data_IF_524121345360
#
_entry.id   IF_524121345360
#
_cell.length_a   1.000
_cell.length_b   1.000
_cell.length_c   1.000
_cell.angle_alpha   90.00
_cell.angle_beta   90.00
_cell.angle_gamma   90.00
#
_symmetry.space_group_name_H-M   'P 1'
#
loop_
_entity.id
_entity.type
_entity.pdbx_description
1 polymer ?
#
# COMPACT_ATOMS: atom_id res chain seq x y z
N UNK A 1 -48.52 35.99 -45.53
CA UNK A 1 -47.86 37.11 -46.44
C UNK A 1 -47.29 37.78 -45.32
N UNK A 2 -46.71 38.66 -45.87
CA UNK A 2 -45.77 39.75 -45.16
C UNK A 2 -45.69 39.85 -43.57
N UNK A 3 -44.60 40.52 -42.71
CA UNK A 3 -43.59 40.93 -43.44
C UNK A 3 -42.45 41.36 -41.99
N UNK A 4 -41.34 40.87 -42.09
CA UNK A 4 -40.16 41.79 -41.38
C UNK A 4 -40.29 42.12 -39.59
N UNK A 5 -39.06 41.78 -38.91
CA UNK A 5 -38.65 42.38 -38.00
C UNK A 5 -37.30 41.99 -37.38
N UNK A 6 -36.68 43.89 -37.39
CA UNK A 6 -35.18 43.60 -37.41
C UNK A 6 -34.43 43.43 -35.64
N UNK A 7 -33.76 43.35 -35.54
CA UNK A 7 -32.90 43.42 -34.28
C UNK A 7 -32.60 44.39 -33.84
N UNK A 8 -32.24 45.42 -32.36
CA UNK A 8 -31.22 45.36 -32.11
C UNK A 8 -31.30 45.36 -30.39
N UNK A 9 -30.15 45.85 -29.75
CA UNK A 9 -29.93 45.01 -28.30
C UNK A 9 -30.13 45.80 -27.28
N UNK A 10 -30.19 44.96 -25.72
CA UNK A 10 -30.53 45.75 -25.16
C UNK A 10 -29.12 46.54 -23.91
N UNK A 11 -29.22 47.04 -23.43
CA UNK A 11 -28.10 47.83 -22.85
C UNK A 11 -28.11 47.05 -21.23
N UNK A 12 -26.48 46.38 -21.11
CA UNK A 12 -26.68 46.57 -19.55
C UNK A 12 -25.36 47.55 -18.94
N UNK A 13 -25.50 47.83 -18.04
CA UNK A 13 -25.09 49.30 -17.43
C UNK A 13 -24.72 48.84 -15.83
N UNK A 14 -23.92 49.62 -15.15
CA UNK A 14 -23.01 49.83 -13.98
C UNK A 14 -22.93 48.23 -13.17
N UNK A 15 -21.87 48.22 -11.72
CA UNK A 15 -21.04 49.00 -11.73
C UNK A 15 -19.38 49.05 -11.72
N UNK A 16 -18.76 49.89 -11.51
CA UNK A 16 -17.24 49.73 -11.04
C UNK A 16 -16.79 49.92 -9.65
N UNK A 17 -16.41 49.53 -9.08
CA UNK A 17 -14.84 50.26 -7.79
C UNK A 17 -13.59 49.85 -8.08
N UNK A 18 -12.95 50.30 -7.40
CA UNK A 18 -11.60 50.97 -7.49
C UNK A 18 -10.70 49.94 -6.37
N UNK A 19 -9.86 49.41 -6.20
CA UNK A 19 -8.50 49.27 -5.30
C UNK A 19 -7.86 50.91 -5.09
N UNK A 20 -7.56 50.92 -3.82
CA UNK A 20 -6.36 52.15 -3.72
C UNK A 20 -5.25 51.66 -3.28
N UNK A 21 -3.98 52.06 -3.75
CA UNK A 21 -2.90 51.76 -3.45
C UNK A 21 -1.94 52.59 -2.27
N UNK A 22 -0.81 52.56 -2.68
CA UNK A 22 0.21 52.98 -1.87
C UNK A 22 0.14 53.45 0.05
N UNK A 23 0.84 53.01 0.63
CA UNK A 23 2.74 52.81 1.03
C UNK A 23 3.18 53.70 1.20
N UNK A 24 3.98 54.14 2.08
CA UNK A 24 5.16 55.07 2.74
C UNK A 24 5.90 54.64 3.78
N UNK A 25 6.74 54.85 3.79
CA UNK A 25 7.79 54.19 4.91
C UNK A 25 9.08 55.66 4.82
N UNK A 26 9.69 56.28 5.96
CA UNK A 26 10.64 55.45 6.84
C UNK A 26 10.40 56.10 8.03
N UNK A 27 11.23 56.40 9.07
CA UNK A 27 13.02 56.51 9.43
C UNK A 27 13.33 57.10 10.69
N UNK A 28 14.43 56.55 10.73
CA UNK A 28 15.35 56.75 12.02
C UNK A 28 15.02 57.29 13.81
N UNK A 29 15.95 56.95 14.81
CA UNK A 29 16.83 56.55 14.68
C UNK A 29 17.79 56.94 16.28
N UNK A 30 18.22 55.81 16.86
CA UNK A 30 19.60 55.75 18.23
C UNK A 30 18.98 57.13 19.04
N UNK A 31 19.11 57.00 20.81
CA UNK A 31 20.11 57.70 21.44
C UNK A 31 20.25 56.55 23.04
N UNK A 32 21.64 57.53 23.44
CA UNK A 32 21.83 55.85 24.69
C UNK A 32 21.76 56.66 26.00
N UNK A 33 21.71 55.83 26.97
CA UNK A 33 22.00 55.68 28.39
C UNK A 33 22.41 54.56 28.76
N UNK A 34 23.52 54.67 29.85
CA UNK A 34 24.16 53.63 30.18
C UNK A 34 23.44 53.56 31.85
N UNK A 35 22.94 52.81 32.40
CA UNK A 35 23.41 52.31 33.91
C UNK A 35 23.32 50.53 34.26
N UNK A 36 24.26 50.78 35.57
CA UNK A 36 25.03 49.83 35.90
C UNK A 36 24.13 48.53 36.44
N UNK A 37 24.88 47.49 36.61
CA UNK A 37 25.07 46.10 37.51
C UNK A 37 23.64 45.39 38.23
N UNK A 38 23.61 44.27 37.19
CA UNK A 38 23.27 42.78 38.09
C UNK A 38 22.12 42.50 38.62
N UNK A 39 21.19 42.04 38.86
CA UNK A 39 20.84 40.69 39.41
C UNK A 39 19.69 39.95 39.05
N UNK A 40 19.76 38.75 39.05
CA UNK A 40 19.09 37.83 39.32
C UNK A 40 17.21 38.17 38.28
N UNK A 41 17.55 36.81 37.17
CA UNK A 41 16.60 35.54 37.57
C UNK A 41 14.79 36.06 36.93
N UNK A 42 14.26 35.57 35.86
CA UNK A 42 12.80 35.30 35.58
C UNK A 42 12.87 36.19 34.51
N UNK A 43 11.93 35.77 33.20
CA UNK A 43 11.06 36.10 32.49
C UNK A 43 10.67 35.34 30.88
N UNK A 44 9.41 34.98 31.46
CA UNK A 44 8.86 34.61 29.98
C UNK A 44 9.51 33.38 29.01
N UNK A 45 9.34 32.34 29.28
CA UNK A 45 9.28 31.76 28.40
C UNK A 45 7.69 30.92 28.01
N UNK A 46 7.15 31.73 27.64
CA UNK A 46 5.73 31.83 27.14
C UNK A 46 5.17 30.69 26.02
N UNK A 47 5.59 29.54 26.22
CA UNK A 47 4.52 28.32 24.95
C UNK A 47 4.02 27.93 25.89
N UNK A 48 3.54 28.13 26.81
CA UNK A 48 2.36 27.14 27.83
C UNK A 48 1.06 26.38 27.02
N UNK A 49 2.08 25.15 25.96
CA UNK A 49 1.45 24.11 25.42
C UNK A 49 0.71 23.31 27.09
N UNK A 50 -0.90 23.06 26.93
CA UNK A 50 -1.22 22.74 27.81
C UNK A 50 -0.90 21.53 28.07
N UNK A 51 -1.09 21.02 29.69
CA UNK A 51 -0.39 19.59 29.78
C UNK A 51 -1.48 18.89 29.75
N UNK A 52 -1.84 18.17 29.19
CA UNK A 52 -3.13 17.23 28.94
C UNK A 52 -3.04 16.26 30.06
N UNK A 53 -4.26 16.06 30.26
CA UNK A 53 -4.57 14.80 31.90
C UNK A 53 -4.35 14.00 31.10
N UNK A 54 -2.95 13.23 31.38
CA UNK A 54 -2.71 11.72 31.09
C UNK A 54 -3.39 10.64 31.30
N UNK A 55 -3.79 9.87 30.46
CA UNK A 55 -4.18 8.30 31.31
C UNK A 55 -2.59 7.80 31.53
N UNK A 56 -3.38 7.32 32.92
CA UNK A 56 -1.57 6.44 33.60
C UNK A 56 -0.79 6.21 32.46
N UNK A 57 0.31 6.78 32.75
CA UNK A 57 1.88 6.01 32.18
C UNK A 57 1.67 7.01 30.58
N UNK A 58 0.39 7.70 29.95
CA UNK A 58 0.42 7.97 28.57
C UNK A 58 0.31 10.01 28.45
N UNK A 59 0.96 10.19 27.66
CA UNK A 59 1.24 11.68 27.36
C UNK A 59 -0.19 12.05 26.30
N UNK A 60 -0.82 12.57 26.40
CA UNK A 60 -1.58 12.91 25.05
C UNK A 60 -1.44 14.33 24.33
N UNK A 61 -1.20 14.13 22.94
CA UNK A 61 -1.07 15.59 21.79
C UNK A 61 -2.31 15.45 21.55
N UNK A 62 -3.07 16.56 21.37
CA UNK A 62 -4.62 16.46 20.56
C UNK A 62 -4.30 17.84 19.10
N UNK A 63 -4.35 17.49 18.16
CA UNK A 63 -4.57 18.51 17.22
C UNK A 63 -5.61 17.99 15.94
N UNK A 64 -5.98 19.12 15.29
CA UNK A 64 -7.16 18.70 14.37
C UNK A 64 -8.42 17.42 14.31
N UNK A 65 -8.94 17.12 15.78
CA UNK A 65 -9.70 16.40 16.37
C UNK A 65 -8.98 15.25 16.03
N UNK A 66 -7.67 14.84 16.03
CA UNK A 66 -6.74 13.76 16.26
C UNK A 66 -6.13 14.07 17.40
N UNK A 67 -6.16 12.63 18.02
CA UNK A 67 -5.05 12.71 19.48
C UNK A 67 -4.69 11.70 19.57
N UNK A 68 -3.34 11.77 20.01
CA UNK A 68 -2.20 10.83 20.03
C UNK A 68 -1.63 10.92 21.18
N UNK A 69 -1.55 9.70 22.24
CA UNK A 69 -1.60 8.97 23.25
C UNK A 69 0.21 8.60 22.85
N UNK A 70 1.10 8.74 23.86
CA UNK A 70 2.45 8.27 23.49
C UNK A 70 3.12 7.66 25.27
N UNK A 71 3.56 6.62 25.46
CA UNK A 71 3.86 6.82 26.67
C UNK A 71 4.63 7.66 27.17
N UNK A 72 4.64 8.34 28.50
CA UNK A 72 5.13 9.22 29.10
C UNK A 72 6.79 9.59 28.84
N UNK A 73 7.59 8.75 28.98
CA UNK A 73 9.32 8.41 28.86
C UNK A 73 9.19 8.61 26.93
N UNK A 74 8.60 8.41 26.58
CA UNK A 74 8.58 8.56 24.78
C UNK A 74 8.04 9.56 24.37
N UNK A 75 7.23 10.84 25.13
CA UNK A 75 6.81 12.01 24.41
C UNK A 75 7.69 12.60 23.69
N UNK A 76 9.07 12.67 23.17
CA UNK A 76 9.85 13.27 22.89
C UNK A 76 9.76 13.13 21.52
N UNK A 77 9.17 14.46 20.81
CA UNK A 77 8.18 13.86 19.13
C UNK A 77 7.17 13.98 18.84
N UNK A 78 6.51 14.15 19.81
CA UNK A 78 4.74 13.71 19.88
C UNK A 78 3.84 14.60 18.95
N UNK A 79 4.13 15.44 19.39
CA UNK A 79 3.81 17.00 18.42
C UNK A 79 4.09 16.69 16.77
N UNK A 80 5.59 17.01 16.07
CA UNK A 80 5.80 16.72 14.97
C UNK A 80 5.21 15.16 14.45
N UNK A 81 5.32 14.14 15.03
CA UNK A 81 4.33 12.96 14.64
C UNK A 81 2.85 12.90 14.29
N UNK A 82 2.69 13.93 15.29
CA UNK A 82 0.93 14.08 15.59
C UNK A 82 0.56 14.98 14.25
N UNK A 83 1.48 15.52 14.01
CA UNK A 83 1.48 17.20 12.48
C UNK A 83 1.42 16.03 11.46
N UNK A 84 2.55 15.28 11.28
CA UNK A 84 2.43 14.27 10.23
C UNK A 84 1.55 13.77 10.08
N UNK A 85 0.80 12.73 10.70
CA UNK A 85 -0.08 12.24 11.50
C UNK A 85 -1.38 12.53 10.75
N UNK A 86 -2.23 14.49 11.05
CA UNK A 86 -3.28 14.85 10.67
C UNK A 86 -2.76 15.29 9.16
N UNK A 87 -1.87 15.49 8.62
CA UNK A 87 -1.51 15.69 7.37
C UNK A 87 -1.51 14.29 6.57
N UNK A 88 -1.37 13.19 7.04
CA UNK A 88 -1.62 11.90 6.41
C UNK A 88 -3.04 11.55 6.25
N UNK A 89 -3.94 11.80 7.79
CA UNK A 89 -5.78 11.54 7.82
C UNK A 89 -6.59 12.38 6.66
N UNK A 90 -5.52 13.14 6.27
CA UNK A 90 -6.42 14.66 5.33
C UNK A 90 -6.17 14.41 3.65
N UNK A 91 -5.01 13.50 3.54
CA UNK A 91 -4.35 12.81 2.29
C UNK A 91 -5.43 11.64 1.87
N UNK A 92 -5.28 10.35 2.80
CA UNK A 92 -6.32 9.53 2.77
C UNK A 92 -7.41 9.69 2.79
N UNK A 93 -8.49 10.78 3.62
CA UNK A 93 -9.56 11.41 3.10
C UNK A 93 -9.63 11.67 1.95
N UNK A 94 -8.90 12.69 1.29
CA UNK A 94 -8.87 13.28 -0.39
C UNK A 94 -8.83 11.90 -0.99
N UNK A 95 -7.96 10.68 -1.45
CA UNK A 95 -7.98 9.74 -2.27
C UNK A 95 -8.93 8.56 -2.06
N UNK A 96 -9.65 8.44 -0.35
CA UNK A 96 -11.09 7.90 -0.44
C UNK A 96 -12.43 8.89 -0.88
N UNK A 97 -12.28 9.95 -2.01
CA UNK A 97 -13.17 10.72 -2.42
C UNK A 97 -13.53 11.78 -1.38
N UNK A 98 -13.07 12.24 -0.35
CA UNK A 98 -13.46 13.40 0.19
C UNK A 98 -14.33 12.95 1.30
N UNK A 99 -13.77 11.73 2.13
CA UNK A 99 -15.33 11.10 2.91
C UNK A 99 -14.44 12.26 4.27
N UNK A 100 -16.07 11.85 5.44
CA UNK A 100 -15.85 13.26 6.19
C UNK A 100 -14.95 12.22 7.55
N UNK A 101 -13.96 13.59 8.29
CA UNK A 101 -12.60 12.41 9.36
C UNK A 101 -13.82 12.97 10.68
N UNK A 102 -13.55 11.60 11.13
CA UNK A 102 -13.95 11.83 12.83
C UNK A 102 -12.36 12.57 13.30
N UNK A 103 -12.77 12.70 14.54
CA UNK A 103 -12.26 12.14 15.78
C UNK A 103 -11.73 10.75 15.98
N UNK A 104 -10.34 11.07 15.91
CA UNK A 104 -9.64 9.39 16.18
C UNK A 104 -8.86 9.68 17.20
N UNK A 105 -8.21 8.74 17.79
CA UNK A 105 -7.50 8.40 19.12
C UNK A 105 -6.57 7.28 18.61
N UNK A 106 -5.48 8.14 18.70
CA UNK A 106 -4.37 6.75 18.01
C UNK A 106 -3.42 6.66 19.45
N UNK A 107 -3.09 5.67 19.71
CA UNK A 107 -2.43 5.15 21.01
C UNK A 107 -0.87 4.78 19.93
N UNK A 108 0.78 5.11 19.94
CA UNK A 108 1.67 4.66 19.91
C UNK A 108 2.94 4.09 20.53
N UNK A 109 3.13 3.30 20.82
CA UNK A 109 3.83 2.51 21.63
C UNK A 109 4.79 1.91 21.05
N UNK A 110 6.32 1.60 21.76
CA UNK A 110 7.34 0.70 21.29
C UNK A 110 7.73 -0.64 21.73
N UNK A 111 6.59 -0.60 23.03
CA UNK A 111 7.02 -1.57 23.65
C UNK A 111 6.15 -2.86 22.87
N UNK A 112 6.53 -4.05 22.91
CA UNK A 112 5.73 -5.16 22.27
C UNK A 112 4.57 -5.66 23.33
N UNK A 113 4.65 -5.93 24.30
CA UNK A 113 4.08 -6.12 25.41
C UNK A 113 2.99 -5.09 25.91
N UNK A 114 3.42 -3.33 25.63
CA UNK A 114 2.12 -2.36 25.22
C UNK A 114 0.98 -2.34 24.67
N UNK A 115 1.57 -3.05 23.34
CA UNK A 115 0.77 -2.99 22.01
C UNK A 115 -0.09 -4.23 22.32
N UNK A 116 0.54 -5.67 23.01
CA UNK A 116 -0.14 -7.04 23.31
C UNK A 116 -1.56 -7.01 24.24
N UNK A 117 -1.00 -5.62 25.00
CA UNK A 117 -2.01 -5.48 26.27
C UNK A 117 -2.96 -4.66 25.30
N UNK A 118 -2.77 -3.08 25.09
CA UNK A 118 -3.49 -2.54 24.20
C UNK A 118 -4.58 -3.35 23.62
N UNK A 119 -4.33 -4.25 22.54
CA UNK A 119 -4.63 -4.86 21.66
C UNK A 119 -5.65 -6.16 21.79
N UNK A 120 -5.37 -6.43 23.15
CA UNK A 120 -5.69 -7.89 24.12
C UNK A 120 -5.53 -9.20 23.56
N UNK A 121 -4.02 -9.31 22.87
CA UNK A 121 -3.77 -10.30 21.89
C UNK A 121 -4.64 -10.82 21.13
N UNK A 122 -5.59 -10.34 20.41
CA UNK A 122 -6.58 -10.67 19.18
C UNK A 122 -6.21 -10.49 17.82
N UNK A 123 -4.40 -10.02 17.86
CA UNK A 123 -3.89 -9.58 16.49
C UNK A 123 -3.15 -10.95 16.35
N UNK A 124 -2.40 -11.49 14.95
CA UNK A 124 -1.29 -12.18 15.16
C UNK A 124 -0.16 -11.70 14.61
N UNK A 125 1.07 -12.36 15.09
CA UNK A 125 2.48 -11.66 15.53
C UNK A 125 2.87 -10.74 14.53
N UNK A 126 2.79 -10.91 13.11
CA UNK A 126 2.51 -10.53 12.01
C UNK A 126 2.33 -8.76 12.11
N UNK A 127 1.01 -8.33 12.89
CA UNK A 127 0.46 -7.14 12.53
C UNK A 127 1.09 -6.18 13.09
N UNK A 128 1.49 -4.99 12.46
CA UNK A 128 2.57 -3.61 12.91
C UNK A 128 1.27 -2.81 13.62
N UNK A 129 -0.03 -2.44 12.92
CA UNK A 129 -0.93 -1.67 13.72
C UNK A 129 -2.43 -2.65 13.93
N UNK A 130 -3.45 -1.53 14.15
CA UNK A 130 -4.87 -2.22 13.66
C UNK A 130 -5.50 -0.65 14.16
N UNK A 131 -7.08 -1.24 13.43
CA UNK A 131 -8.14 0.06 13.30
C UNK A 131 -8.88 -0.33 14.44
N UNK A 132 -9.49 -0.04 15.32
CA UNK A 132 -11.15 -0.23 15.80
C UNK A 132 -11.97 0.74 14.95
N UNK A 133 -12.32 0.38 14.24
CA UNK A 133 -13.39 1.86 13.42
C UNK A 133 -14.49 1.95 14.37
N UNK A 134 -15.04 1.12 14.80
CA UNK A 134 -16.43 1.81 15.84
C UNK A 134 -15.90 2.34 17.08
N UNK A 135 -14.59 2.59 17.20
CA UNK A 135 -14.15 2.74 18.76
C UNK A 135 -13.29 4.25 18.27
N UNK A 136 -13.42 4.44 16.79
CA UNK A 136 -12.38 5.79 16.35
C UNK A 136 -11.08 5.39 16.97
N UNK A 137 -10.47 3.98 16.91
CA UNK A 137 -9.60 3.50 18.12
C UNK A 137 -7.93 3.58 16.86
N UNK A 138 -6.94 3.44 17.23
CA UNK A 138 -6.00 3.24 15.99
C UNK A 138 -5.08 2.92 17.37
N UNK A 139 -4.02 1.47 17.14
CA UNK A 139 -2.84 1.92 17.83
C UNK A 139 -1.84 1.07 16.61
N UNK A 140 -0.76 1.53 16.93
CA UNK A 140 0.33 2.09 15.82
C UNK A 140 2.21 1.31 16.73
N UNK A 141 2.67 0.57 16.25
CA UNK A 141 3.56 -0.38 16.75
C UNK A 141 4.78 0.64 16.37
N UNK A 142 5.31 2.16 17.01
CA UNK A 142 6.45 2.85 17.16
C UNK A 142 7.91 2.00 16.79
N UNK A 143 8.70 1.54 15.75
CA UNK A 143 10.26 1.01 16.20
C UNK A 143 11.44 2.11 15.87
N UNK A 144 12.23 2.40 16.53
CA UNK A 144 13.48 2.75 15.83
C UNK A 144 13.85 2.57 14.69
N UNK A 145 14.29 3.84 13.68
CA UNK A 145 14.53 3.59 12.74
C UNK A 145 13.13 3.76 11.35
N UNK A 146 12.19 3.26 11.55
CA UNK A 146 11.05 2.72 10.85
C UNK A 146 9.89 3.71 11.19
N UNK A 147 10.58 4.83 10.33
CA UNK A 147 9.14 5.53 10.42
C UNK A 147 8.33 5.91 9.18
N UNK A 148 8.79 5.89 7.71
CA UNK A 148 8.26 4.99 6.82
C UNK A 148 7.85 4.09 6.84
N UNK A 149 7.78 3.15 7.72
CA UNK A 149 6.93 1.63 7.70
C UNK A 149 5.83 2.22 8.98
N UNK A 150 5.90 3.12 9.50
CA UNK A 150 5.34 3.50 10.57
C UNK A 150 3.98 4.52 10.60
N UNK A 151 4.43 5.27 8.72
CA UNK A 151 2.98 6.57 8.49
C UNK A 151 2.57 5.02 7.49
N UNK A 152 3.35 4.43 6.66
CA UNK A 152 3.00 3.24 5.96
C UNK A 152 1.51 2.86 6.72
N UNK A 153 2.24 1.65 7.93
CA UNK A 153 0.90 1.52 8.21
C UNK A 153 -0.24 2.09 9.03
N UNK A 154 -0.16 3.37 9.53
CA UNK A 154 -0.89 4.89 9.55
C UNK A 154 -1.98 4.85 8.70
N UNK A 155 -1.32 5.07 7.50
CA UNK A 155 -2.29 5.12 6.24
C UNK A 155 -3.42 3.99 6.04
N UNK A 156 -2.78 2.50 6.04
CA UNK A 156 -3.72 1.33 6.22
C UNK A 156 -4.89 1.68 7.20
N UNK A 157 -4.32 1.84 8.37
CA UNK A 157 -4.86 1.88 9.65
C UNK A 157 -6.06 3.28 9.57
N UNK A 158 -5.94 4.58 9.02
CA UNK A 158 -6.49 5.37 8.61
C UNK A 158 -7.83 4.94 7.71
N UNK A 159 -7.61 4.36 6.85
CA UNK A 159 -8.90 4.10 5.85
C UNK A 159 -9.86 3.29 6.31
N UNK A 160 -9.39 2.31 6.96
CA UNK A 160 -10.77 1.47 7.82
C UNK A 160 -10.99 2.68 8.43
N UNK A 161 -10.75 3.35 9.57
CA UNK A 161 -11.76 4.28 10.51
C UNK A 161 -12.49 5.06 9.65
N UNK A 162 -11.78 5.40 8.33
CA UNK A 162 -12.24 6.72 7.41
C UNK A 162 -13.66 5.98 6.16
N UNK A 163 -13.02 4.84 5.73
CA UNK A 163 -14.50 3.89 5.35
C UNK A 163 -15.26 3.53 5.89
N UNK A 164 -15.64 3.15 7.30
CA UNK A 164 -16.20 2.48 8.00
C UNK A 164 -16.87 3.99 8.83
N UNK A 165 -16.20 4.72 8.90
CA UNK A 165 -16.77 6.26 9.10
C UNK A 165 -17.99 6.83 7.94
N UNK A 166 -17.42 6.78 6.86
CA UNK A 166 -18.18 7.52 5.41
C UNK A 166 -19.34 6.41 5.33
N UNK A 167 -19.08 4.97 5.29
CA UNK A 167 -20.31 4.22 4.91
C UNK A 167 -21.38 3.90 6.50
N UNK A 168 -22.65 4.15 5.97
CA UNK A 168 -23.84 3.35 6.67
C UNK A 168 -23.78 1.89 7.11
N UNK A 169 -23.86 1.82 8.51
CA UNK A 169 -23.28 0.36 9.83
C UNK A 169 -24.23 -0.95 8.86
N UNK A 170 -25.39 -0.33 8.31
CA UNK A 170 -25.97 -1.14 7.20
C UNK A 170 -25.67 -2.00 6.03
N UNK A 171 -24.95 -0.84 5.47
CA UNK A 171 -24.31 -1.32 4.11
C UNK A 171 -23.01 -2.43 4.69
N UNK A 172 -23.04 -3.41 3.98
CA UNK A 172 -22.29 -4.59 4.28
C UNK A 172 -20.78 -4.39 2.88
N UNK A 173 -19.49 -3.95 3.45
CA UNK A 173 -18.41 -3.66 2.83
C UNK A 173 -17.98 -5.28 3.35
N UNK A 174 -17.27 -6.13 1.97
CA UNK A 174 -16.57 -6.93 2.02
C UNK A 174 -14.69 -7.18 2.53
N UNK A 175 -14.71 -7.89 3.38
CA UNK A 175 -13.57 -8.28 3.90
C UNK A 175 -12.14 -7.76 2.73
N UNK A 176 -12.28 -8.57 1.30
CA UNK A 176 -11.29 -8.33 0.52
C UNK A 176 -11.29 -6.89 -0.08
N UNK A 177 -12.26 -6.11 -0.03
CA UNK A 177 -12.38 -4.64 -0.38
C UNK A 177 -11.45 -3.73 0.74
N UNK A 178 -12.19 -4.13 2.16
CA UNK A 178 -11.53 -3.39 3.16
C UNK A 178 -10.03 -3.59 3.16
N UNK A 179 -9.63 -4.60 2.94
CA UNK A 179 -8.23 -4.51 3.23
C UNK A 179 -7.41 -4.76 2.31
N UNK A 180 -7.99 -4.30 0.69
CA UNK A 180 -7.37 -4.06 -0.69
C UNK A 180 -7.24 -2.96 -0.72
N UNK A 181 -8.29 -2.29 -0.18
CA UNK A 181 -8.34 -0.85 -0.55
C UNK A 181 -7.67 0.15 0.62
N UNK A 182 -7.14 -0.81 1.76
CA UNK A 182 -6.34 -0.31 2.66
C UNK A 182 -4.66 -0.37 2.32
N UNK A 183 -4.07 -1.90 1.86
CA UNK A 183 -3.30 -1.86 0.93
C UNK A 183 -2.66 -0.91 0.13
N UNK A 184 -4.15 -0.28 -0.71
CA UNK A 184 -4.29 0.81 -1.46
C UNK A 184 -3.50 1.73 -1.29
N UNK A 185 -4.21 2.40 -0.29
CA UNK A 185 -4.00 3.98 0.07
C UNK A 185 -2.42 3.92 0.84
N UNK A 186 -2.25 2.62 1.79
CA UNK A 186 -0.94 2.63 2.17
C UNK A 186 0.18 2.01 0.99
N UNK A 187 0.30 2.25 0.10
CA UNK A 187 0.51 1.96 -1.12
C UNK A 187 1.60 0.97 -0.45
N UNK A 188 1.42 -0.18 -0.31
CA UNK A 188 2.28 -1.04 0.51
C UNK A 188 2.75 -2.27 -0.92
N UNK A 189 2.36 -1.95 -1.71
CA UNK A 189 2.97 -3.14 -2.91
C UNK A 189 4.51 -3.37 -3.13
N UNK A 190 4.83 -4.28 -2.87
CA UNK A 190 6.03 -5.02 -2.83
C UNK A 190 6.36 -5.87 -4.10
N UNK A 191 7.58 -5.73 -5.57
CA UNK A 191 7.06 -6.46 -6.26
C UNK A 191 6.98 -8.31 -6.19
N UNK A 192 7.81 -8.44 -4.73
CA UNK A 192 7.61 -10.10 -4.42
C UNK A 192 6.42 -10.41 -4.12
N UNK A 193 5.19 -9.54 -4.06
CA UNK A 193 4.00 -10.19 -3.69
C UNK A 193 3.54 -10.85 -5.32
N UNK A 194 3.98 -10.21 -5.93
CA UNK A 194 3.45 -10.55 -7.25
C UNK A 194 3.74 -11.93 -7.78
N UNK A 195 4.70 -12.77 -7.15
CA UNK A 195 5.20 -14.29 -7.91
C UNK A 195 4.13 -15.05 -6.64
N UNK A 196 4.05 -14.64 -5.43
CA UNK A 196 3.31 -15.59 -4.86
C UNK A 196 1.67 -15.46 -5.32
N UNK A 197 1.44 -14.58 -5.85
CA UNK A 197 -0.21 -14.37 -6.55
C UNK A 197 0.17 -15.02 -8.07
N UNK A 198 1.03 -15.09 -9.18
CA UNK A 198 1.65 -15.56 -10.22
C UNK A 198 1.43 -17.30 -9.96
N UNK A 199 2.10 -17.72 -8.70
CA UNK A 199 2.09 -19.03 -8.41
C UNK A 199 0.60 -19.91 -8.25
N UNK A 200 0.02 -18.84 -7.64
CA UNK A 200 -1.25 -19.38 -7.30
C UNK A 200 -2.51 -19.46 -8.30
N UNK A 201 -2.17 -18.00 -9.06
CA UNK A 201 -2.93 -17.83 -10.25
C UNK A 201 -2.74 -19.44 -11.52
N UNK A 202 -1.73 -19.77 -11.31
CA UNK A 202 -1.14 -20.76 -11.97
C UNK A 202 -1.28 -22.37 -12.01
N UNK A 203 -1.95 -22.60 -10.32
CA UNK A 203 -1.74 -23.76 -10.24
C UNK A 203 -3.80 -23.45 -9.71
N UNK A 204 -4.42 -22.48 -10.13
CA UNK A 204 -6.16 -23.04 -9.53
C UNK A 204 -5.79 -22.89 -7.81
N UNK A 205 -5.20 -21.64 -7.42
CA UNK A 205 -5.06 -21.30 -5.92
C UNK A 205 -5.37 -20.68 -5.53
N UNK A 206 -6.24 -19.51 -6.23
CA UNK A 206 -6.72 -18.34 -5.63
C UNK A 206 -7.53 -18.77 -4.90
N UNK A 207 -7.80 -17.53 -3.81
CA UNK A 207 -8.41 -18.11 -3.09
C UNK A 207 -10.23 -16.85 -3.28
N UNK A 208 -11.41 -17.75 -3.53
CA UNK A 208 -12.22 -16.95 -3.95
C UNK A 208 -12.77 -15.55 -2.95
N UNK A 209 -12.88 -14.34 -3.85
CA UNK A 209 -13.27 -13.11 -3.05
C UNK A 209 -13.86 -13.35 -1.78
N UNK A 210 -15.47 -14.02 -2.37
CA UNK A 210 -16.45 -14.32 -1.06
C UNK A 210 -15.55 -15.37 -0.07
N UNK A 211 -14.55 -15.79 0.25
CA UNK A 211 -14.02 -16.97 0.94
C UNK A 211 -12.51 -15.78 1.72
N UNK A 212 -12.51 -15.41 1.42
CA UNK A 212 -11.31 -13.83 2.17
C UNK A 212 -11.44 -13.89 3.31
N UNK A 213 -13.01 -13.37 3.52
CA UNK A 213 -13.48 -13.32 5.15
C UNK A 213 -13.30 -14.61 5.66
N UNK A 214 -12.83 -15.66 5.70
CA UNK A 214 -12.90 -16.77 6.42
C UNK A 214 -11.14 -17.12 6.18
N UNK A 215 -10.16 -16.97 5.04
CA UNK A 215 -8.91 -17.08 5.52
C UNK A 215 -8.15 -15.83 5.90
N UNK A 216 -8.59 -14.78 6.22
CA UNK A 216 -7.56 -14.26 6.62
C UNK A 216 -7.99 -14.79 8.66
N UNK A 217 -8.61 -15.40 8.80
CA UNK A 217 -8.36 -15.89 10.13
C UNK A 217 -7.55 -16.86 10.33
N UNK A 218 -7.16 -17.67 9.08
CA UNK A 218 -6.11 -18.98 9.48
C UNK A 218 -4.56 -17.92 9.35
N UNK A 219 -3.83 -18.98 9.16
CA UNK A 219 -2.47 -18.89 9.43
C UNK A 219 -1.30 -18.16 8.02
N UNK A 220 -0.98 -17.58 9.02
CA UNK A 220 -0.10 -16.43 7.98
C UNK A 220 0.00 -16.31 6.21
N UNK A 221 0.39 -17.83 6.20
CA UNK A 221 0.88 -17.82 4.97
C UNK A 221 -0.63 -17.53 4.24
N UNK A 222 -1.55 -18.39 4.61
CA UNK A 222 -2.59 -17.58 3.07
C UNK A 222 -3.55 -16.77 3.68
N UNK A 223 -3.34 -15.88 4.88
CA UNK A 223 -3.46 -14.46 4.98
C UNK A 223 -2.86 -13.43 4.33
N UNK A 224 -1.23 -13.90 3.92
CA UNK A 224 -0.10 -12.61 3.08
C UNK A 224 -1.02 -13.01 1.42
N UNK A 225 -1.33 -13.99 0.93
CA UNK A 225 -2.08 -14.44 0.07
C UNK A 225 -3.34 -13.68 -0.51
N UNK A 226 -4.22 -13.93 0.73
CA UNK A 226 -5.60 -13.71 0.73
C UNK A 226 -5.39 -11.63 0.75
N UNK A 227 -4.70 -10.86 0.97
CA UNK A 227 -4.12 -9.97 1.00
C UNK A 227 -3.55 -9.08 -0.42
N UNK A 228 -2.63 -9.85 -0.79
CA UNK A 228 -2.17 -9.83 -2.31
C UNK A 228 -2.97 -9.90 -3.30
N UNK A 229 -3.99 -11.04 -3.18
CA UNK A 229 -5.07 -10.81 -3.96
C UNK A 229 -6.08 -9.75 -3.81
N UNK A 230 -6.33 -9.09 -2.49
CA UNK A 230 -7.49 -8.69 -2.03
C UNK A 230 -7.17 -6.85 -2.50
N UNK A 231 -5.88 -6.74 -2.53
CA UNK A 231 -5.04 -5.22 -3.48
C UNK A 231 -5.45 -5.21 -4.73
N UNK A 232 -4.91 -6.47 -5.49
CA UNK A 232 -4.91 -6.70 -6.35
C UNK A 232 -6.66 -6.84 -7.22
N UNK A 233 -7.49 -6.92 -6.55
CA UNK A 233 -8.88 -6.83 -6.76
C UNK A 233 -9.23 -5.29 -6.66
N UNK A 234 -8.74 -4.83 -6.26
CA UNK A 234 -8.84 -3.18 -6.32
C UNK A 234 -8.50 -2.45 -7.16
N UNK A 235 -7.00 -2.99 -7.43
CA UNK A 235 -6.12 -2.44 -8.74
C UNK A 235 -6.85 -2.95 -9.34
N UNK A 236 -7.76 -3.78 -9.75
CA UNK A 236 -8.64 -4.27 -10.69
C UNK A 236 -9.84 -3.49 -11.23
N UNK A 237 -10.77 -3.22 -10.17
CA UNK A 237 -11.47 -1.84 -9.90
C UNK A 237 -10.84 -0.77 -10.88
N UNK A 238 -9.51 -0.31 -10.46
CA UNK A 238 -9.27 1.08 -10.74
C UNK A 238 -8.72 1.14 -12.57
N UNK A 239 -8.62 -0.10 -12.74
CA UNK A 239 -8.24 -0.48 -14.08
C UNK A 239 -9.12 -0.49 -15.07
N UNK A 240 -10.81 -0.95 -14.77
CA UNK A 240 -11.99 -0.85 -14.84
C UNK A 240 -12.64 0.57 -15.05
N UNK A 241 -12.22 1.26 -13.89
CA UNK A 241 -12.96 2.57 -13.70
C UNK A 241 -12.58 3.70 -13.93
N UNK A 242 -11.13 3.95 -14.08
CA UNK A 242 -10.32 4.95 -14.18
C UNK A 242 -10.27 5.34 -12.45
N UNK A 243 -9.25 6.44 -12.41
CA UNK A 243 -8.59 7.88 -11.35
C UNK A 243 -9.85 7.46 -10.31
N UNK A 244 -11.11 7.88 -10.95
CA UNK A 244 -12.51 8.03 -9.96
C UNK A 244 -13.35 7.01 -9.45
N UNK A 245 -12.80 5.53 -9.64
CA UNK A 245 -13.35 3.91 -9.20
C UNK A 245 -13.54 4.50 -8.41
N UNK A 246 -12.39 4.43 -7.27
CA UNK A 246 -12.81 4.15 -5.48
C UNK A 246 -13.76 5.12 -4.84
N UNK A 247 -13.28 6.55 -5.54
CA UNK A 247 -14.48 7.76 -4.84
C UNK A 247 -15.66 7.37 -5.13
N UNK A 248 -15.95 6.99 -6.20
CA UNK A 248 -17.31 7.05 -7.00
C UNK A 248 -18.18 5.78 -6.47
N UNK A 249 -17.28 4.29 -6.21
CA UNK A 249 -17.79 3.46 -5.65
C UNK A 249 -18.10 3.97 -4.25
N UNK A 250 -16.97 4.60 -3.34
CA UNK A 250 -17.47 4.67 -1.88
C UNK A 250 -18.56 5.55 -1.77
N UNK A 251 -18.69 6.81 -2.86
CA UNK A 251 -19.87 7.68 -2.52
C UNK A 251 -20.99 6.24 -2.89
N UNK A 252 -21.01 5.68 -3.59
CA UNK A 252 -22.26 5.03 -3.70
C UNK A 252 -22.47 3.87 -2.32
N UNK A 253 -21.75 3.98 -1.71
CA UNK A 253 -21.74 2.85 -0.20
C UNK A 253 -22.09 3.86 0.89
N UNK A 254 -21.64 5.18 0.98
CA UNK A 254 -22.20 6.14 1.44
C UNK A 254 -23.33 6.69 1.58
N UNK A 255 -24.07 6.57 -0.17
CA UNK A 255 -25.59 7.24 -0.22
C UNK A 255 -26.39 5.24 0.12
N UNK A 256 -25.84 4.53 0.92
CA UNK A 256 -26.35 3.29 1.64
C UNK A 256 -26.66 2.35 0.54
N UNK A 257 -26.02 2.13 -0.50
CA UNK A 257 -25.98 1.23 -2.01
C UNK A 257 -25.14 0.01 -1.33
N UNK A 258 -25.88 -1.06 -1.73
CA UNK A 258 -24.99 -2.30 -1.79
C UNK A 258 -23.92 -2.28 -2.47
N UNK A 259 -22.65 -3.21 -1.91
CA UNK A 259 -21.72 -3.10 -2.57
C UNK A 259 -21.63 -3.87 -3.90
N UNK A 260 -22.06 -4.94 -4.14
CA UNK A 260 -22.64 -5.71 -5.15
C UNK A 260 -23.39 -4.54 -6.73
N UNK A 261 -23.93 -3.60 -6.26
CA UNK A 261 -24.85 -2.21 -7.05
C UNK A 261 -23.43 -1.92 -7.16
N UNK A 262 -22.44 -1.25 -6.38
CA UNK A 262 -21.81 0.02 -6.28
C UNK A 262 -20.77 -0.39 -7.48
N UNK A 263 -19.92 -1.95 -6.77
CA UNK A 263 -19.47 -2.64 -8.13
C UNK A 263 -19.78 -2.29 -9.24
N UNK A 264 -21.04 -3.33 -9.87
CA UNK A 264 -21.63 -3.04 -10.94
C UNK A 264 -21.87 -1.59 -12.00
N UNK A 265 -22.02 -0.55 -10.84
CA UNK A 265 -21.76 1.07 -11.61
C UNK A 265 -20.27 0.88 -12.18
N UNK A 266 -19.38 0.35 -11.70
CA UNK A 266 -18.47 0.71 -11.93
C UNK A 266 -17.87 -0.20 -13.15
N UNK A 267 -17.81 -1.10 -12.68
CA UNK A 267 -17.37 -2.38 -13.66
C UNK A 267 -17.99 -2.78 -14.86
N UNK A 268 -19.22 -2.86 -14.76
CA UNK A 268 -20.64 -3.15 -15.63
C UNK A 268 -20.62 -4.49 -16.08
N UNK A 269 -19.99 -5.31 -14.74
CA UNK A 269 -20.26 -6.78 -14.59
C UNK A 269 -20.83 -6.89 -13.36
N UNK A 270 -21.46 -8.04 -13.31
CA UNK A 270 -21.84 -9.17 -12.09
C UNK A 270 -20.67 -9.51 -11.04
N UNK A 271 -20.82 -9.43 -9.78
CA UNK A 271 -20.27 -9.81 -8.80
C UNK A 271 -19.21 -11.42 -9.29
N UNK A 272 -19.83 -12.08 -9.81
CA UNK A 272 -19.61 -13.79 -10.09
C UNK A 272 -18.39 -13.72 -11.70
N UNK A 273 -19.39 -12.21 -12.87
CA UNK A 273 -18.30 -11.96 -13.85
C UNK A 273 -17.14 -11.24 -13.32
N UNK A 274 -17.43 -10.25 -12.30
CA UNK A 274 -15.85 -9.54 -11.32
C UNK A 274 -14.79 -10.42 -11.55
N UNK A 275 -15.18 -11.42 -10.57
CA UNK A 275 -14.65 -12.65 -10.08
C UNK A 275 -13.91 -13.41 -10.93
N UNK A 276 -14.59 -13.55 -11.98
CA UNK A 276 -14.52 -14.65 -13.12
C UNK A 276 -12.96 -13.82 -14.14
N UNK A 277 -13.57 -12.29 -14.63
CA UNK A 277 -12.64 -11.56 -15.16
C UNK A 277 -11.41 -11.02 -14.26
N UNK A 278 -11.61 -11.00 -12.91
CA UNK A 278 -10.25 -10.63 -11.67
C UNK A 278 -9.47 -11.93 -12.23
N UNK A 279 -9.79 -13.56 -11.86
CA UNK A 279 -9.27 -14.68 -12.10
C UNK A 279 -8.20 -14.30 -13.53
N UNK A 280 -8.96 -14.50 -14.87
CA UNK A 280 -7.92 -13.83 -15.70
C UNK A 280 -7.33 -12.32 -16.10
N UNK A 281 -7.27 -11.75 -15.30
CA UNK A 281 -6.57 -10.49 -15.26
C UNK A 281 -5.37 -11.28 -14.31
N UNK A 282 -5.34 -11.57 -13.52
CA UNK A 282 -4.12 -12.28 -12.49
C UNK A 282 -3.48 -12.99 -13.56
N UNK A 283 -4.24 -13.51 -14.15
CA UNK A 283 -3.38 -15.32 -14.96
C UNK A 283 -3.01 -14.55 -16.14
N UNK A 284 -3.55 -13.65 -16.64
CA UNK A 284 -2.71 -12.74 -17.88
C UNK A 284 -1.81 -11.88 -17.67
N UNK A 285 -1.73 -11.30 -16.36
CA UNK A 285 -0.66 -10.17 -15.70
C UNK A 285 0.79 -10.90 -15.32
N UNK A 286 0.40 -12.36 -14.83
CA UNK A 286 1.34 -12.86 -14.38
C UNK A 286 1.54 -14.51 -14.21
N UNK A 287 0.59 -14.95 -15.16
CA UNK A 287 1.01 -16.69 -15.49
C UNK A 287 2.43 -16.72 -16.52
N UNK A 288 2.77 -17.68 -16.68
CA UNK A 288 4.00 -18.11 -17.45
C UNK A 288 4.07 -17.55 -18.88
N UNK A 289 2.66 -17.35 -19.60
CA UNK A 289 2.67 -16.07 -20.77
C UNK A 289 3.22 -15.19 -20.67
N UNK A 290 2.87 -13.66 -19.65
CA UNK A 290 3.37 -13.03 -19.10
C UNK A 290 4.54 -12.53 -18.93
N UNK A 291 5.48 -13.90 -18.24
CA UNK A 291 6.94 -14.11 -18.31
C UNK A 291 7.52 -14.48 -19.50
N UNK A 292 6.78 -15.34 -20.31
CA UNK A 292 7.41 -15.59 -22.16
C UNK A 292 7.45 -14.29 -22.70
N UNK A 293 6.85 -13.38 -22.62
CA UNK A 293 6.51 -12.04 -23.93
C UNK A 293 7.17 -11.07 -22.36
N UNK A 294 7.31 -11.24 -21.96
CA UNK A 294 8.07 -9.84 -20.84
C UNK A 294 9.34 -9.58 -22.19
N UNK A 295 9.74 -8.12 -21.87
CA UNK A 295 11.20 -7.64 -22.20
C UNK A 295 12.49 -8.15 -21.69
N UNK A 296 11.79 -8.71 -20.62
CA UNK A 296 13.36 -9.32 -19.95
C UNK A 296 13.09 -10.74 -20.18
N UNK A 297 12.37 -11.55 -21.27
CA UNK A 297 12.11 -12.67 -21.51
C UNK A 297 13.77 -13.65 -22.22
N UNK A 298 13.85 -12.26 -22.60
CA UNK A 298 15.45 -12.29 -23.95
C UNK A 298 16.49 -12.63 -23.07
N UNK A 299 16.75 -13.01 -21.65
CA UNK A 299 17.50 -12.98 -20.59
C UNK A 299 16.90 -14.60 -20.01
N UNK A 300 15.96 -14.71 -19.88
CA UNK A 300 15.30 -16.47 -19.92
C UNK A 300 15.50 -17.04 -20.92
N UNK A 301 15.38 -16.39 -22.44
CA UNK A 301 15.98 -17.05 -23.58
C UNK A 301 17.32 -17.44 -23.69
N UNK A 302 18.19 -16.59 -23.21
CA UNK A 302 19.28 -16.96 -23.59
C UNK A 302 20.04 -17.62 -21.97
N UNK A 303 19.51 -17.79 -20.56
CA UNK A 303 19.63 -18.72 -19.87
C UNK A 303 19.21 -19.99 -20.31
N UNK A 304 18.34 -20.32 -20.74
CA UNK A 304 17.76 -21.64 -21.09
C UNK A 304 18.35 -22.15 -22.20
N UNK A 305 18.84 -21.25 -23.25
CA UNK A 305 20.00 -21.56 -24.54
C UNK A 305 21.19 -22.03 -23.85
N UNK A 306 21.69 -21.63 -23.12
CA UNK A 306 22.99 -21.60 -22.31
C UNK A 306 22.87 -23.38 -21.50
N UNK A 307 21.62 -23.48 -21.35
CA UNK A 307 21.84 -24.63 -20.37
C UNK A 307 21.44 -25.72 -21.53
N UNK A 308 20.65 -25.57 -22.39
CA UNK A 308 20.45 -26.35 -23.76
C UNK A 308 21.81 -26.81 -24.67
N UNK A 309 22.69 -26.17 -24.22
CA UNK A 309 23.77 -26.36 -24.99
C UNK A 309 24.78 -26.53 -24.35
N UNK A 310 25.05 -26.24 -22.57
CA UNK A 310 26.00 -27.07 -21.55
C UNK A 310 25.48 -28.52 -21.58
N UNK A 311 23.98 -28.88 -21.86
CA UNK A 311 23.52 -30.27 -21.80
C UNK A 311 23.53 -30.94 -22.83
N UNK A 312 23.75 -30.84 -24.26
CA UNK A 312 24.58 -30.76 -25.14
C UNK A 312 26.06 -31.04 -25.70
N UNK A 313 26.67 -29.90 -24.94
CA UNK A 313 28.16 -30.45 -24.45
C UNK A 313 28.52 -31.55 -24.08
N UNK A 314 27.72 -31.35 -22.72
CA UNK A 314 28.01 -32.47 -21.59
C UNK A 314 27.20 -33.69 -22.55
N UNK A 315 26.45 -34.09 -22.90
CA UNK A 315 26.13 -35.15 -23.60
C UNK A 315 27.13 -35.64 -24.57
N UNK A 316 27.60 -34.93 -25.36
CA UNK A 316 28.67 -34.98 -26.50
C UNK A 316 30.18 -35.27 -25.79
N UNK A 317 30.21 -34.85 -24.48
CA UNK A 317 31.30 -34.74 -24.00
C UNK A 317 31.15 -36.51 -22.95
N UNK A 318 30.24 -36.61 -22.72
CA UNK A 318 30.57 -38.43 -21.71
C UNK A 318 30.52 -39.41 -22.81
N UNK A 319 30.06 -39.03 -24.05
CA UNK A 319 30.28 -40.12 -25.28
C UNK A 319 31.36 -39.86 -26.01
N UNK A 320 32.60 -38.87 -26.15
CA UNK A 320 33.62 -38.98 -26.21
C UNK A 320 34.38 -39.72 -24.98
N UNK A 321 34.33 -38.94 -23.78
CA UNK A 321 35.13 -39.69 -22.84
C UNK A 321 34.70 -41.18 -22.45
N UNK A 322 33.54 -41.66 -22.74
CA UNK A 322 33.22 -43.15 -23.19
C UNK A 322 33.86 -43.60 -24.08
N UNK A 323 34.46 -42.84 -25.29
CA UNK A 323 35.29 -43.79 -26.72
C UNK A 323 36.39 -43.78 -25.83
N UNK A 324 37.40 -42.94 -25.76
CA UNK A 324 38.61 -42.40 -25.38
C UNK A 324 39.01 -44.12 -23.63
N UNK A 325 37.67 -43.66 -23.19
CA UNK A 325 37.92 -45.30 -22.07
C UNK A 325 37.69 -46.53 -22.80
N UNK A 326 37.17 -46.76 -23.56
CA UNK A 326 37.40 -48.12 -24.59
C UNK A 326 38.97 -48.18 -25.39
N UNK A 327 38.76 -47.33 -25.45
CA UNK A 327 40.44 -47.04 -26.63
C UNK A 327 41.34 -47.10 -25.66
N UNK A 328 41.26 -46.57 -24.51
CA UNK A 328 43.02 -46.70 -23.51
C UNK A 328 42.73 -48.38 -22.60
N UNK A 329 41.58 -48.90 -22.92
CA UNK A 329 41.69 -49.87 -22.16
C UNK A 329 41.96 -51.26 -23.05
N UNK A 330 41.49 -51.00 -24.60
CA UNK A 330 41.92 -52.02 -25.59
C UNK A 330 43.62 -51.30 -25.87
N UNK A 331 44.02 -50.28 -25.10
CA UNK A 331 45.03 -49.87 -25.67
C UNK A 331 46.46 -50.17 -24.73
N UNK A 332 46.01 -50.67 -23.39
CA UNK A 332 46.49 -51.63 -22.16
C UNK A 332 46.43 -52.69 -22.68
N UNK A 333 46.17 -53.29 -23.60
CA UNK A 333 46.28 -55.05 -23.68
C UNK A 333 47.15 -55.44 -24.47
N UNK A 334 47.68 -56.25 -24.09
CA UNK A 334 48.96 -57.15 -25.06
C UNK A 334 48.90 -57.34 -26.49
N UNK A 335 49.65 -56.62 -27.36
CA UNK A 335 49.75 -56.35 -28.40
C UNK A 335 48.64 -57.75 -29.25
N UNK A 336 48.78 -59.01 -28.99
CA UNK A 336 47.93 -60.26 -29.38
C UNK A 336 47.23 -60.50 -29.27
N UNK A 337 45.89 -59.60 -28.15
CA UNK A 337 44.95 -59.24 -28.19
C UNK A 337 44.00 -58.63 -29.26
N UNK A 338 44.97 -57.40 -28.57
CA UNK A 338 44.60 -56.33 -30.01
C UNK A 338 44.25 -56.81 -31.24
N UNK A 339 45.40 -57.82 -31.71
CA UNK A 339 45.46 -57.79 -33.48
C UNK A 339 44.32 -59.57 -32.93
N UNK A 340 43.82 -59.93 -32.53
CA UNK A 340 42.73 -60.27 -32.39
C UNK A 340 41.45 -59.72 -32.41
N UNK A 341 41.12 -58.84 -31.48
CA UNK A 341 39.98 -58.15 -31.68
C UNK A 341 39.47 -57.28 -32.56
N UNK A 342 40.97 -56.49 -33.30
CA UNK A 342 40.42 -56.08 -34.33
C UNK A 342 40.04 -56.71 -35.69
N UNK A 343 40.37 -58.32 -35.71
CA UNK A 343 40.27 -59.41 -36.89
C UNK A 343 38.85 -59.26 -36.14
N UNK A 344 37.83 -59.63 -35.13
CA UNK A 344 37.14 -60.02 -34.93
C UNK A 344 35.90 -58.59 -34.88
N UNK A 345 36.23 -57.30 -35.44
CA UNK A 345 35.47 -56.14 -36.19
C UNK A 345 35.43 -55.81 -37.32
N UNK A 346 36.49 -56.56 -38.06
CA UNK A 346 36.44 -56.21 -39.04
C UNK A 346 35.72 -57.14 -40.40
#
# INVERSE_FOLDING_TARGET
>A
MSSSGRSRPMKRRWVRARPLFCRWVPSFSSIWGRASSRALVLCLLLFGGGQAAGRDGFSEVRSCGLSLLIPDAESGGASALLDTLVALQSEVAQELGDVPIPAITIYAVRSDRDFHDLTQNRIPHWGVGVAYPQAKTIVLRRRAGQSTALLQTARHEFSHILLHHAVPKTTRIPVWFNEGLAVWVAREWRFQQSFKVAAAALSDGLIPLRDVDAVLGFGAGRAHLAYDQSYLAVLFIVTLGGESALPNLIDSLRDGVTFDVALYRITRTSPAAFETAFAAFVGNRFGLQALLTSEEAIWLYIVMLVVVVWLGVRHKNCRTIARWDEEDTLDGLPLRLRAKIKRERE
#
